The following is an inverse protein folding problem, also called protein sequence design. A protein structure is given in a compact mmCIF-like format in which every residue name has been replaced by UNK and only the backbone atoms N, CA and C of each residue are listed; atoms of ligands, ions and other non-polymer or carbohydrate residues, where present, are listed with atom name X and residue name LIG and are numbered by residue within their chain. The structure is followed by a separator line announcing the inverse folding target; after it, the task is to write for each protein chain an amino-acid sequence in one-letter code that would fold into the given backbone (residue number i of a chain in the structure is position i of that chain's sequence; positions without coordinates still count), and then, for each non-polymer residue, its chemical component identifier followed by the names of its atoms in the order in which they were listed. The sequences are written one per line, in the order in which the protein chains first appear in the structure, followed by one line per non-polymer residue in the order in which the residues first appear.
data_IF_256277819622
#
_entry.id   IF_256277819622
#
_cell.length_a   1.000
_cell.length_b   1.000
_cell.length_c   1.000
_cell.angle_alpha   90.00
_cell.angle_beta   90.00
_cell.angle_gamma   90.00
#
_symmetry.space_group_name_H-M   'P 1'
#
loop_
_entity.id
_entity.type
_entity.pdbx_description
1 polymer ?
#
# COMPACT_ATOMS: atom_id res chain seq x y z
N UNK A 1 12.53 25.07 -13.55
CA UNK A 1 12.08 24.36 -14.43
C UNK A 1 12.22 23.66 -15.65
N UNK A 2 13.20 24.42 -16.52
CA UNK A 2 14.08 23.84 -17.19
C UNK A 2 14.66 22.73 -16.34
N UNK A 3 15.67 22.74 -15.68
CA UNK A 3 16.53 21.53 -15.02
C UNK A 3 15.97 20.56 -14.75
N UNK A 4 14.47 20.38 -14.35
CA UNK A 4 14.08 19.62 -13.89
C UNK A 4 13.07 18.78 -15.68
N UNK A 5 12.88 19.49 -16.73
CA UNK A 5 12.38 18.87 -17.74
C UNK A 5 13.22 18.42 -18.65
N UNK A 6 14.81 18.76 -18.21
CA UNK A 6 15.41 18.01 -19.16
C UNK A 6 16.04 16.67 -18.54
N UNK A 7 15.71 16.91 -17.06
CA UNK A 7 15.68 15.56 -16.50
C UNK A 7 14.61 14.55 -16.42
N UNK A 8 13.25 14.35 -17.48
CA UNK A 8 12.48 14.27 -17.23
C UNK A 8 11.85 14.24 -15.36
N UNK A 9 11.91 15.12 -14.63
CA UNK A 9 11.58 14.89 -13.68
C UNK A 9 10.35 16.02 -13.85
N UNK A 10 9.34 15.40 -13.03
CA UNK A 10 7.75 16.00 -12.97
C UNK A 10 7.40 17.20 -12.02
N UNK A 11 6.85 18.43 -12.30
CA UNK A 11 6.85 19.40 -11.30
C UNK A 11 5.36 19.01 -11.00
N UNK A 12 4.99 18.89 -9.85
CA UNK A 12 3.29 18.70 -9.38
C UNK A 12 3.11 19.97 -8.31
N UNK A 13 2.46 20.71 -8.80
CA UNK A 13 1.69 22.10 -7.54
C UNK A 13 0.92 21.51 -7.11
N UNK A 14 0.88 21.95 -5.92
CA UNK A 14 -0.78 21.27 -4.67
C UNK A 14 -1.22 22.62 -3.79
N UNK A 15 -2.45 22.59 -3.72
CA UNK A 15 -3.04 23.20 -2.81
C UNK A 15 -2.57 23.28 -1.42
N UNK A 16 -2.86 24.21 -0.64
CA UNK A 16 -2.38 24.03 1.03
C UNK A 16 -3.74 22.72 1.50
N UNK A 17 -3.86 22.08 1.07
CA UNK A 17 -4.57 20.78 1.54
C UNK A 17 -3.81 19.76 0.71
N UNK A 18 -3.35 19.60 0.15
CA UNK A 18 -2.21 18.67 -0.30
C UNK A 18 -2.77 18.34 -1.86
N UNK A 19 -3.72 18.78 -1.96
CA UNK A 19 -4.34 18.35 -3.58
C UNK A 19 -3.69 19.02 -4.67
N UNK A 20 -3.26 17.97 -5.70
CA UNK A 20 -2.08 18.07 -6.63
C UNK A 20 -3.59 18.90 -7.99
N UNK A 21 -3.12 20.41 -8.34
CA UNK A 21 -4.03 21.32 -9.25
C UNK A 21 -3.10 21.62 -10.46
N UNK A 22 -2.13 21.61 -10.30
CA UNK A 22 -1.49 21.72 -12.00
C UNK A 22 0.02 20.50 -11.83
N UNK A 23 0.27 20.05 -12.99
CA UNK A 23 1.67 19.62 -13.37
C UNK A 23 2.50 20.13 -14.60
N UNK A 24 3.71 19.72 -14.39
CA UNK A 24 4.54 20.37 -15.59
C UNK A 24 5.47 18.65 -16.04
N UNK A 25 5.44 18.24 -17.16
CA UNK A 25 6.05 17.13 -18.01
C UNK A 25 7.00 17.78 -18.77
N UNK A 26 7.88 16.98 -19.06
CA UNK A 26 9.01 17.27 -20.04
C UNK A 26 7.90 16.48 -21.24
N UNK A 27 8.53 17.61 -22.22
CA UNK A 27 7.67 17.40 -24.26
C UNK A 27 8.00 15.94 -24.34
N UNK A 28 9.19 15.49 -24.15
CA UNK A 28 10.01 14.67 -24.51
C UNK A 28 9.55 12.97 -24.41
N UNK A 29 8.60 12.93 -23.18
CA UNK A 29 8.30 11.17 -22.30
C UNK A 29 7.52 10.39 -23.47
N UNK A 30 8.25 9.88 -24.35
CA UNK A 30 7.29 9.36 -25.19
C UNK A 30 7.21 7.94 -24.64
N UNK A 31 7.91 7.60 -23.51
CA UNK A 31 7.83 5.86 -22.82
C UNK A 31 6.59 5.58 -22.53
N UNK A 32 6.15 7.13 -22.12
CA UNK A 32 4.51 6.65 -21.48
C UNK A 32 3.20 5.91 -22.23
N UNK A 33 4.15 6.15 -23.38
CA UNK A 33 2.50 5.70 -24.40
C UNK A 33 2.73 4.17 -24.88
N UNK A 34 3.48 3.53 -24.96
CA UNK A 34 4.25 2.57 -24.90
C UNK A 34 3.40 1.51 -23.73
N UNK A 35 4.09 1.88 -22.46
CA UNK A 35 3.49 1.66 -21.03
C UNK A 35 1.89 1.69 -20.76
N UNK A 36 1.33 3.03 -21.05
CA UNK A 36 -0.17 2.73 -21.38
C UNK A 36 -0.73 1.34 -22.41
N UNK A 37 -0.09 1.76 -23.73
CA UNK A 37 -0.65 0.49 -24.07
C UNK A 37 -0.46 -1.06 -23.68
N UNK A 38 1.12 -1.29 -23.02
CA UNK A 38 0.71 -2.30 -22.63
C UNK A 38 0.06 -2.79 -21.29
N UNK A 39 -0.20 -1.44 -20.36
CA UNK A 39 -1.06 -1.75 -19.41
C UNK A 39 -3.10 -1.94 -19.87
N UNK A 40 -3.19 -1.17 -20.67
CA UNK A 40 -4.62 -1.69 -21.53
C UNK A 40 -4.67 -3.31 -22.13
N UNK A 41 -3.77 -3.38 -22.83
CA UNK A 41 -3.29 -4.93 -22.92
C UNK A 41 -3.52 -6.34 -21.96
N UNK A 42 -2.46 -5.88 -20.62
CA UNK A 42 -2.61 -6.71 -20.00
C UNK A 42 -3.86 -6.52 -18.57
N UNK A 43 -4.81 -5.45 -19.27
CA UNK A 43 -5.62 -5.99 -17.98
C UNK A 43 -6.96 -7.08 -18.83
N UNK A 44 -6.11 -7.34 -20.18
CA UNK A 44 -7.44 -8.66 -20.71
C UNK A 44 -6.53 -10.06 -20.54
N UNK A 45 -5.32 -10.20 -19.70
CA UNK A 45 -4.81 -11.39 -20.21
C UNK A 45 -4.01 -11.69 -18.40
N UNK A 46 -3.57 -12.51 -18.18
CA UNK A 46 -3.09 -12.84 -17.09
C UNK A 46 -1.51 -12.18 -16.42
N UNK A 47 -1.21 -11.23 -17.08
CA UNK A 47 -0.44 -10.18 -16.28
C UNK A 47 -1.31 -9.53 -15.37
N UNK A 48 -2.19 -8.92 -15.37
CA UNK A 48 -2.79 -8.20 -14.86
C UNK A 48 -3.13 -8.96 -12.99
N UNK A 49 -3.59 -10.66 -12.96
CA UNK A 49 -3.45 -11.12 -11.71
C UNK A 49 -2.00 -11.08 -11.25
N UNK A 50 -0.77 -11.37 -12.22
CA UNK A 50 0.35 -11.64 -12.14
C UNK A 50 1.17 -10.20 -11.16
N UNK A 51 0.60 -9.20 -11.73
CA UNK A 51 0.85 -7.79 -11.19
C UNK A 51 0.07 -7.31 -9.92
N UNK A 52 -1.23 -8.03 -9.85
CA UNK A 52 -2.22 -7.79 -8.64
C UNK A 52 -1.31 -8.48 -7.62
N UNK A 53 -1.64 -9.81 -7.67
CA UNK A 53 -0.78 -10.70 -6.64
C UNK A 53 0.67 -10.03 -6.09
N UNK A 54 1.41 -9.58 -7.16
CA UNK A 54 3.32 -9.26 -6.75
C UNK A 54 2.87 -7.76 -5.98
N UNK A 55 1.90 -6.86 -6.17
CA UNK A 55 1.55 -5.85 -5.46
C UNK A 55 0.72 -5.95 -3.95
N UNK A 56 -0.05 -6.82 -4.05
CA UNK A 56 -0.80 -7.24 -2.53
C UNK A 56 0.39 -7.96 -1.71
N UNK A 57 0.99 -9.04 -2.11
CA UNK A 57 1.89 -9.36 -1.42
C UNK A 57 3.25 -8.89 -0.83
N UNK A 58 3.67 -7.71 -1.82
CA UNK A 58 5.02 -7.20 -1.22
C UNK A 58 3.99 -6.27 -0.46
N UNK A 59 2.85 -5.31 -0.81
CA UNK A 59 2.72 -4.73 0.50
C UNK A 59 2.41 -5.39 1.93
N UNK A 60 1.72 -6.85 1.83
CA UNK A 60 1.59 -7.50 3.01
C UNK A 60 3.31 -7.62 3.79
N UNK A 61 3.95 -8.31 2.83
CA UNK A 61 5.54 -8.50 3.54
C UNK A 61 5.84 -7.43 3.90
N UNK A 62 6.15 -6.43 3.60
CA UNK A 62 6.20 -4.67 4.02
C UNK A 62 5.54 -4.42 5.15
N UNK A 63 4.24 -4.66 5.57
CA UNK A 63 3.70 -4.86 6.63
C UNK A 63 4.39 -5.25 7.84
N UNK A 64 5.07 -6.85 7.42
CA UNK A 64 4.92 -7.68 8.31
C UNK A 64 6.89 -7.10 8.83
N UNK A 65 7.42 -6.57 7.87
CA UNK A 65 9.09 -6.32 7.98
C UNK A 65 8.82 -4.69 8.96
N UNK A 66 7.74 -4.17 8.47
CA UNK A 66 7.46 -2.92 9.73
C UNK A 66 7.57 -3.58 10.80
N UNK A 67 6.63 -4.60 11.55
CA UNK A 67 6.42 -4.54 12.47
C UNK A 67 7.59 -5.17 13.08
N UNK A 68 8.00 -6.09 12.04
CA UNK A 68 9.29 -6.50 13.15
C UNK A 68 10.41 -5.11 13.33
N UNK A 69 10.87 -4.49 11.94
CA UNK A 69 11.68 -3.56 12.50
C UNK A 69 11.04 -2.33 13.91
N UNK A 70 9.48 -2.46 14.08
CA UNK A 70 9.31 -1.79 15.63
C UNK A 70 9.09 -2.43 16.45
N UNK A 71 9.16 -3.83 16.64
CA UNK A 71 9.45 -4.93 17.53
C UNK A 71 10.75 -4.85 17.97
N UNK A 72 11.97 -4.51 16.87
CA UNK A 72 13.27 -4.47 17.71
C UNK A 72 13.86 -3.12 18.04
N UNK A 73 12.40 -2.20 18.11
CA UNK A 73 13.41 -1.18 18.60
C UNK A 73 13.02 -0.67 19.75
N UNK A 74 11.80 -1.55 20.10
CA UNK A 74 10.76 -1.41 21.11
C UNK A 74 11.65 -2.41 22.34
N UNK A 75 12.12 -3.40 22.24
CA UNK A 75 12.93 -4.75 22.77
C UNK A 75 12.71 -4.27 24.16
N UNK A 76 14.04 -3.30 24.24
CA UNK A 76 14.10 -3.00 25.67
C UNK A 76 13.18 -2.66 26.69
N UNK A 77 12.64 -2.03 25.98
CA UNK A 77 11.82 -0.77 27.13
C UNK A 77 10.49 -1.03 27.02
N UNK A 78 10.03 -1.79 26.34
CA UNK A 78 8.75 -2.59 26.28
C UNK A 78 9.08 -3.81 25.45
N UNK A 79 9.42 -4.72 26.61
CA UNK A 79 9.34 -6.41 25.92
C UNK A 79 8.15 -6.98 25.56
N UNK A 80 7.03 -6.37 26.09
CA UNK A 80 5.51 -7.43 26.15
C UNK A 80 5.17 -6.98 24.73
N UNK A 81 5.14 -5.36 24.53
CA UNK A 81 5.11 -4.93 22.88
C UNK A 81 5.53 -5.50 22.00
N UNK A 82 7.16 -6.06 22.13
CA UNK A 82 7.82 -5.99 21.13
C UNK A 82 7.90 -7.63 20.90
N UNK A 83 7.26 -8.34 21.68
CA UNK A 83 6.95 -10.00 21.81
C UNK A 83 5.29 -9.77 20.76
N UNK A 84 4.38 -8.89 21.14
CA UNK A 84 3.25 -8.93 20.52
C UNK A 84 3.21 -8.73 19.06
N UNK A 85 4.27 -7.58 18.74
CA UNK A 85 4.49 -6.75 17.19
C UNK A 85 5.43 -7.78 16.63
N UNK A 86 6.01 -8.70 17.10
CA UNK A 86 6.82 -10.17 16.51
C UNK A 86 5.89 -11.35 16.26
N UNK A 87 4.93 -11.49 16.84
CA UNK A 87 4.33 -12.36 16.63
C UNK A 87 3.11 -12.19 15.58
N UNK A 88 2.62 -10.83 15.25
CA UNK A 88 1.62 -10.30 14.79
C UNK A 88 2.19 -10.47 13.39
N UNK A 89 3.84 -9.87 13.67
CA UNK A 89 4.59 -9.88 12.13
C UNK A 89 4.72 -11.31 10.94
N UNK A 90 4.66 -11.98 12.30
CA UNK A 90 4.39 -13.88 11.66
C UNK A 90 2.81 -13.95 11.49
N UNK A 91 2.32 -13.71 11.42
CA UNK A 91 0.94 -13.63 11.34
C UNK A 91 0.27 -13.16 9.76
N UNK A 92 1.12 -11.65 10.10
CA UNK A 92 0.90 -11.00 8.75
C UNK A 92 1.61 -11.52 7.67
N UNK A 93 2.88 -11.90 7.91
CA UNK A 93 3.56 -12.99 6.86
C UNK A 93 3.08 -13.96 6.40
N UNK A 94 2.31 -14.84 7.33
CA UNK A 94 1.81 -16.07 6.55
C UNK A 94 0.69 -15.74 5.75
N UNK A 95 -0.15 -14.47 5.73
CA UNK A 95 -0.99 -13.89 4.72
C UNK A 95 -0.28 -13.73 3.61
N UNK A 96 0.74 -12.97 3.37
CA UNK A 96 1.77 -13.21 1.90
C UNK A 96 1.60 -14.51 1.29
N UNK A 97 2.45 -15.32 1.75
CA UNK A 97 3.04 -16.81 1.57
C UNK A 97 1.18 -17.60 1.19
N UNK A 98 0.58 -17.18 1.86
CA UNK A 98 -0.73 -17.78 1.22
C UNK A 98 -1.16 -17.43 -0.14
N UNK A 99 -1.23 -16.10 -0.09
CA UNK A 99 -1.67 -15.54 -1.71
C UNK A 99 -0.69 -16.12 -2.82
N UNK A 100 0.62 -17.03 -3.01
CA UNK A 100 1.28 -17.23 -3.63
C UNK A 100 0.46 -19.13 -3.89
N UNK A 101 -0.22 -19.50 -3.10
CA UNK A 101 -0.53 -20.66 -3.18
C UNK A 101 -2.36 -20.33 -3.68
N UNK A 102 -2.73 -19.46 -3.53
CA UNK A 102 -4.03 -19.17 -4.54
C UNK A 102 -4.37 -19.76 -5.94
N UNK A 103 -5.41 -20.26 -6.10
CA UNK A 103 -5.94 -20.34 -7.53
C UNK A 103 -5.99 -19.46 -8.39
N UNK A 104 -5.97 -19.79 -9.52
CA UNK A 104 -5.84 -18.89 -10.59
C UNK A 104 -7.39 -18.42 -11.24
N UNK A 105 -8.02 -18.24 -10.84
CA UNK A 105 -9.89 -18.01 -11.78
C UNK A 105 -10.51 -17.03 -11.57
N UNK A 106 -11.75 -16.86 -11.38
CA UNK A 106 -12.40 -15.76 -11.62
C UNK A 106 -12.30 -14.70 -9.76
N UNK A 107 -12.11 -15.52 -9.04
CA UNK A 107 -12.63 -15.46 -7.42
C UNK A 107 -10.94 -14.86 -7.13
N UNK A 108 -10.08 -14.87 -7.83
CA UNK A 108 -8.67 -14.15 -7.23
C UNK A 108 -8.00 -13.25 -6.92
N UNK A 109 -9.14 -12.08 -7.64
CA UNK A 109 -8.46 -10.70 -7.07
C UNK A 109 -9.65 -10.03 -5.74
N UNK A 110 -10.52 -11.16 -5.45
CA UNK A 110 -11.66 -11.30 -4.13
C UNK A 110 -10.64 -12.12 -2.84
N UNK A 111 -10.10 -12.79 -3.62
CA UNK A 111 -9.53 -13.49 -2.52
C UNK A 111 -8.14 -12.74 -2.07
N UNK A 112 -7.34 -12.18 -3.13
CA UNK A 112 -6.39 -11.20 -2.74
C UNK A 112 -6.88 -9.93 -1.64
N UNK A 113 -7.74 -9.46 -2.12
CA UNK A 113 -8.42 -8.50 -1.43
C UNK A 113 -8.53 -8.67 -0.24
N UNK A 114 -9.37 -10.23 0.34
CA UNK A 114 -9.25 -10.82 1.27
C UNK A 114 -8.49 -10.68 2.31
N UNK A 115 -7.28 -11.28 1.86
CA UNK A 115 -6.54 -11.74 2.26
C UNK A 115 -5.76 -10.28 2.66
N UNK A 116 -5.50 -9.65 1.75
CA UNK A 116 -5.01 -8.12 2.21
C UNK A 116 -5.65 -7.36 3.27
N UNK A 117 -6.93 -7.17 3.31
CA UNK A 117 -7.91 -6.48 4.36
C UNK A 117 -8.02 -7.31 5.65
N UNK A 118 -7.20 -8.86 5.75
CA UNK A 118 -6.98 -9.42 6.81
C UNK A 118 -5.76 -8.90 8.02
N UNK A 119 -4.55 -9.49 6.64
CA UNK A 119 -3.41 -8.80 7.25
C UNK A 119 -3.34 -7.02 7.56
N UNK A 120 -3.86 -6.50 7.22
CA UNK A 120 -4.50 -4.89 7.22
C UNK A 120 -4.65 -4.34 8.58
N UNK A 121 -5.61 -5.28 8.90
CA UNK A 121 -6.54 -5.07 10.20
C UNK A 121 -5.46 -4.97 10.75
N UNK A 122 -5.03 -6.30 11.27
CA UNK A 122 -3.46 -7.49 12.25
C UNK A 122 -2.63 -5.97 12.64
N UNK A 123 -2.18 -5.64 11.18
CA UNK A 123 -1.26 -4.88 10.95
C UNK A 123 -1.57 -3.32 11.83
N UNK A 124 -2.83 -2.94 11.49
CA UNK A 124 -3.24 -1.37 12.22
C UNK A 124 -3.95 -1.52 13.70
N UNK A 125 -3.89 -2.54 14.07
CA UNK A 125 -4.21 -2.79 15.33
C UNK A 125 -2.80 -2.98 16.10
N UNK A 126 -1.75 -3.88 15.95
CA UNK A 126 -0.63 -3.76 16.44
C UNK A 126 0.11 -2.23 16.12
N UNK A 127 -0.17 -1.68 15.20
CA UNK A 127 0.65 -0.11 14.91
C UNK A 127 -0.24 0.95 16.17
N UNK A 128 -1.40 0.25 16.77
CA UNK A 128 -1.76 1.34 17.94
C UNK A 128 -1.06 1.28 19.28
N UNK A 129 0.14 0.06 19.17
CA UNK A 129 0.36 -0.11 20.43
C UNK A 129 1.69 1.15 20.45
N UNK A 130 1.69 1.46 19.38
CA UNK A 130 2.82 2.67 19.13
C UNK A 130 2.43 4.07 18.97
N UNK A 131 1.65 4.41 19.24
CA UNK A 131 0.66 5.54 19.47
C UNK A 131 0.09 6.07 20.31
N UNK A 132 0.66 6.98 21.17
CA UNK A 132 -0.02 7.65 22.52
C UNK A 132 -1.59 7.48 22.50
N UNK A 133 -1.51 7.21 23.69
CA UNK A 133 -3.59 7.60 23.55
C UNK A 133 -3.58 8.78 23.61
N UNK A 134 -3.12 9.80 23.83
CA UNK A 134 -3.69 11.35 23.78
C UNK A 134 -3.81 11.66 22.26
N UNK A 135 -3.46 10.80 21.37
CA UNK A 135 -3.83 10.95 19.74
C UNK A 135 -5.18 10.39 19.16
N UNK A 136 -5.47 10.04 20.17
CA UNK A 136 -7.00 9.48 20.02
C UNK A 136 -6.99 8.21 18.71
N UNK A 137 -5.91 7.39 18.53
CA UNK A 137 -5.60 6.69 17.91
C UNK A 137 -6.63 5.58 17.65
N UNK A 138 -7.62 5.06 17.28
CA UNK A 138 -8.61 4.29 17.81
C UNK A 138 -10.05 4.40 18.00
N UNK A 139 -10.25 5.70 18.33
CA UNK A 139 -11.19 6.11 18.19
C UNK A 139 -12.23 6.41 17.03
N UNK A 140 -11.27 6.75 15.69
CA UNK A 140 -11.92 7.18 14.53
C UNK A 140 -13.35 6.34 14.02
N UNK A 141 -14.21 6.49 14.19
CA UNK A 141 -15.32 5.81 13.62
C UNK A 141 -15.14 5.31 11.92
N UNK A 142 -15.20 4.55 11.82
CA UNK A 142 -15.27 3.26 10.49
C UNK A 142 -15.56 4.16 9.42
N UNK A 143 -15.47 5.52 9.06
CA UNK A 143 -15.99 6.41 8.13
C UNK A 143 -15.27 7.14 7.35
N UNK A 144 -13.70 7.29 8.13
CA UNK A 144 -13.09 7.99 6.97
C UNK A 144 -12.59 7.21 6.01
N UNK A 145 -13.59 6.74 5.33
CA UNK A 145 -13.27 6.58 3.61
C UNK A 145 -13.30 7.75 3.01
N UNK A 146 -11.79 7.95 3.02
CA UNK A 146 -11.53 8.88 1.53
C UNK A 146 -12.43 8.82 0.74
N UNK A 147 -13.49 9.88 0.49
CA UNK A 147 -14.36 10.13 -0.43
C UNK A 147 -14.06 10.82 -1.35
N UNK A 148 -12.64 9.85 -2.55
CA UNK A 148 -11.92 10.84 -3.95
C UNK A 148 -13.27 11.36 -4.33
N UNK A 149 -13.04 12.29 -4.50
CA UNK A 149 -14.38 13.28 -4.86
C UNK A 149 -14.30 13.20 -7.03
N UNK A 150 -13.44 11.95 -7.28
CA UNK A 150 -13.11 12.43 -8.83
C UNK A 150 -13.98 10.78 -9.06
N UNK A 151 -14.62 10.41 -8.90
CA UNK A 151 -15.84 9.19 -10.01
C UNK A 151 -16.84 10.15 -9.69
N UNK A 152 -17.76 10.70 -10.45
CA UNK A 152 -18.99 11.12 -10.47
C UNK A 152 -18.62 11.46 -12.08
N UNK A 153 -19.37 10.56 -13.19
CA UNK A 153 -19.70 10.60 -14.62
C UNK A 153 -18.93 10.10 -15.19
#
# INVERSE_FOLDING_TARGET
IAACCERGIPIMMLDGSGAVYASIYASGLVGTVQTRREQLLAFYDERRARLALAFSAAKVFNQAATLIYWARNRRDAHPDDAHLLMQTAHDVRAYAEEMFTLPWDDGLFERLMGFEGQAAHLYWQSARLLVPADYGFGQQPAQLRLRHPVCRD
#
